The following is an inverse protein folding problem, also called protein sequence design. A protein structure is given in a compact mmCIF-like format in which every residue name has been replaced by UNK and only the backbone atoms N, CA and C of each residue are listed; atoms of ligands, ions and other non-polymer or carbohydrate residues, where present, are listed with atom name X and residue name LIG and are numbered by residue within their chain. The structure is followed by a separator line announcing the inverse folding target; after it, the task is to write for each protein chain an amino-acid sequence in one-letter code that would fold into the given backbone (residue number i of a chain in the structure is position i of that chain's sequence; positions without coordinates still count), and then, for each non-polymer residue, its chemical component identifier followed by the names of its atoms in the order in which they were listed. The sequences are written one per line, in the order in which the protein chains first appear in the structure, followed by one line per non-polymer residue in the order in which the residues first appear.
data_IF_739710024787
#
_entry.id   IF_739710024787
#
_cell.length_a   1.000
_cell.length_b   1.000
_cell.length_c   1.000
_cell.angle_alpha   90.00
_cell.angle_beta   90.00
_cell.angle_gamma   90.00
#
_symmetry.space_group_name_H-M   'P 1'
#
loop_
_entity.id
_entity.type
_entity.pdbx_description
1 polymer ?
#
# COMPACT_ATOMS: atom_id res chain seq x y z
N UNK A 1 21.21 7.78 -18.35
CA UNK A 1 20.53 7.48 -16.89
C UNK A 1 21.38 8.40 -16.09
N UNK A 2 20.49 8.59 -15.10
CA UNK A 2 20.65 9.97 -13.72
C UNK A 2 21.31 8.43 -12.83
N UNK A 3 21.86 9.21 -11.66
CA UNK A 3 22.75 8.79 -10.66
C UNK A 3 20.85 8.99 -9.80
N UNK A 4 21.29 7.57 -8.69
CA UNK A 4 20.26 7.59 -7.69
C UNK A 4 20.37 9.25 -7.26
N UNK A 5 21.55 9.23 -6.71
CA UNK A 5 21.71 10.79 -6.00
C UNK A 5 21.24 11.75 -6.41
N UNK A 6 21.32 12.01 -7.74
CA UNK A 6 20.32 13.30 -9.05
C UNK A 6 18.72 13.29 -8.22
N UNK A 7 18.37 12.22 -8.26
CA UNK A 7 16.58 12.17 -8.30
C UNK A 7 16.37 12.26 -6.43
N UNK A 8 17.31 11.60 -5.85
CA UNK A 8 16.83 11.81 -4.50
C UNK A 8 16.44 13.20 -3.91
N UNK A 9 17.32 14.49 -3.95
CA UNK A 9 16.31 16.16 -3.97
C UNK A 9 15.15 16.37 -4.51
N UNK A 10 15.03 15.40 -5.88
CA UNK A 10 13.96 15.68 -6.62
C UNK A 10 12.87 15.42 -6.08
N UNK A 11 12.92 13.63 -5.71
CA UNK A 11 11.56 13.27 -4.63
C UNK A 11 11.13 13.30 -3.20
N UNK A 12 12.35 13.96 -2.76
CA UNK A 12 12.17 14.65 -1.32
C UNK A 12 11.39 16.23 -1.49
N UNK A 13 11.75 16.61 -2.57
CA UNK A 13 10.69 18.06 -2.43
C UNK A 13 9.55 17.65 -2.97
N UNK A 14 8.89 16.60 -3.60
CA UNK A 14 7.80 16.07 -4.32
C UNK A 14 7.16 15.86 -2.80
N UNK A 15 7.91 15.14 -1.96
CA UNK A 15 7.36 14.84 -0.50
C UNK A 15 7.30 15.59 0.35
N UNK A 16 7.63 16.91 0.38
CA UNK A 16 7.98 18.44 1.22
C UNK A 16 6.82 18.61 0.52
N UNK A 17 6.56 19.02 -0.63
CA UNK A 17 5.59 19.70 -1.31
C UNK A 17 3.88 19.46 -1.07
N UNK A 18 3.78 17.65 -0.82
CA UNK A 18 2.91 16.60 -0.70
C UNK A 18 2.38 16.38 -1.74
N UNK A 19 3.15 16.58 -2.67
CA UNK A 19 2.41 15.88 -3.68
C UNK A 19 2.62 14.26 -4.08
N UNK A 20 3.44 13.86 -3.19
CA UNK A 20 3.79 12.32 -3.64
C UNK A 20 4.41 11.85 -1.59
N UNK A 21 3.93 10.71 -2.09
CA UNK A 21 4.58 9.95 -0.21
C UNK A 21 5.21 8.45 -0.71
N UNK A 22 6.39 8.64 -0.03
CA UNK A 22 7.12 7.55 0.03
C UNK A 22 6.77 6.57 0.82
N UNK A 23 6.69 5.41 0.37
CA UNK A 23 6.58 3.73 1.13
C UNK A 23 7.76 3.24 1.39
N UNK A 24 8.29 2.99 2.13
CA UNK A 24 9.71 2.49 2.42
C UNK A 24 9.60 0.78 2.18
N UNK A 25 10.34 -0.04 2.08
CA UNK A 25 10.63 -1.31 2.37
C UNK A 25 10.95 -1.95 4.07
N UNK A 26 10.59 -2.19 4.72
CA UNK A 26 11.04 -2.74 5.75
C UNK A 26 11.68 -3.95 5.47
N UNK A 27 13.17 -4.16 6.08
CA UNK A 27 14.25 -5.39 6.30
C UNK A 27 13.79 -6.08 7.61
N UNK A 28 13.29 -5.53 8.65
CA UNK A 28 12.73 -6.08 9.65
C UNK A 28 11.33 -5.81 10.58
N UNK A 29 10.59 -6.46 10.85
CA UNK A 29 9.20 -6.22 11.02
C UNK A 29 9.19 -6.33 12.47
N UNK A 30 10.55 -5.03 12.78
CA UNK A 30 10.43 -4.77 14.48
C UNK A 30 10.08 -2.73 14.79
N UNK A 31 9.85 -2.66 15.91
CA UNK A 31 9.41 -1.38 16.29
C UNK A 31 10.69 -0.70 16.71
N UNK A 32 10.94 1.00 16.55
CA UNK A 32 10.21 1.30 15.42
C UNK A 32 10.81 1.22 13.67
N UNK A 33 9.68 0.95 12.87
CA UNK A 33 9.97 0.14 11.80
C UNK A 33 10.96 0.88 11.04
N UNK A 34 10.68 2.81 11.00
CA UNK A 34 11.80 3.59 10.59
C UNK A 34 13.26 3.24 10.65
N UNK A 35 13.92 2.56 11.97
CA UNK A 35 15.20 2.07 12.36
C UNK A 35 15.43 0.59 10.99
N UNK A 36 14.71 0.53 10.65
CA UNK A 36 14.28 -0.91 9.50
C UNK A 36 14.14 -0.94 8.37
N UNK A 37 14.48 0.37 7.49
CA UNK A 37 13.57 0.76 6.20
C UNK A 37 15.45 0.29 5.41
N UNK A 38 14.78 0.19 4.21
CA UNK A 38 16.13 0.18 3.00
C UNK A 38 15.86 1.12 2.79
N UNK A 39 17.01 2.39 2.21
CA UNK A 39 16.51 3.61 1.58
C UNK A 39 16.71 3.97 0.15
N UNK A 40 16.85 2.40 0.21
CA UNK A 40 17.30 2.48 -1.58
C UNK A 40 15.66 1.75 -2.22
N UNK A 41 14.82 1.32 -1.54
CA UNK A 41 14.01 0.60 -1.57
C UNK A 41 12.63 1.30 -1.11
N UNK A 42 11.91 1.55 -2.00
CA UNK A 42 10.56 2.35 -1.96
C UNK A 42 9.45 2.58 -2.89
N UNK A 43 8.48 2.42 -2.95
CA UNK A 43 7.35 2.75 -3.66
C UNK A 43 6.75 4.43 -3.73
N UNK A 44 6.40 4.45 -4.33
CA UNK A 44 6.14 6.40 -4.80
C UNK A 44 4.86 6.20 -4.93
N UNK A 45 3.54 6.85 -4.15
CA UNK A 45 2.00 7.18 -4.03
C UNK A 45 1.78 8.73 -4.56
N UNK A 46 0.79 9.11 -5.44
CA UNK A 46 0.63 10.44 -5.54
C UNK A 46 -0.35 10.77 -4.19
N UNK A 47 -0.48 12.03 -3.73
CA UNK A 47 -1.19 12.07 -2.73
C UNK A 47 -2.79 12.63 -3.42
N UNK A 48 -3.12 12.55 -4.54
CA UNK A 48 -4.52 12.72 -5.24
C UNK A 48 -4.38 11.45 -6.44
N UNK A 49 -5.76 11.30 -6.85
CA UNK A 49 -6.07 10.06 -7.03
C UNK A 49 -6.73 10.90 -8.82
N UNK A 50 -6.91 11.87 -8.84
CA UNK A 50 -7.37 12.53 -9.72
C UNK A 50 -6.23 13.26 -11.11
N UNK A 51 -5.54 13.75 -9.68
CA UNK A 51 -3.91 13.64 -10.42
C UNK A 51 -3.25 12.97 -11.27
N UNK A 52 -3.92 11.70 -10.74
CA UNK A 52 -2.68 10.42 -10.66
C UNK A 52 -3.36 10.34 -12.23
N UNK A 53 -4.88 9.84 -12.44
CA UNK A 53 -5.70 9.68 -13.81
C UNK A 53 -4.96 10.85 -14.60
N UNK A 54 -4.98 11.64 -14.54
CA UNK A 54 -4.94 12.84 -15.90
C UNK A 54 -3.41 12.67 -15.75
N UNK A 55 -2.25 12.55 -15.07
CA UNK A 55 -0.90 12.04 -15.42
C UNK A 55 -0.94 11.15 -16.20
N UNK A 56 -2.16 9.84 -16.41
CA UNK A 56 -1.97 8.87 -17.06
C UNK A 56 -2.49 8.83 -18.31
N UNK A 57 -3.33 9.79 -18.42
CA UNK A 57 -4.26 10.40 -19.99
C UNK A 57 -5.36 9.01 -19.75
N UNK A 58 -6.01 8.83 -18.72
CA UNK A 58 -6.84 7.90 -18.56
C UNK A 58 -8.24 8.53 -18.37
N UNK A 59 -8.99 8.09 -19.05
CA UNK A 59 -10.35 8.57 -19.12
C UNK A 59 -11.29 8.20 -18.32
N UNK A 60 -12.01 8.93 -17.28
CA UNK A 60 -13.04 8.64 -16.08
C UNK A 60 -13.84 7.39 -17.05
N UNK A 61 -13.95 6.97 -18.03
CA UNK A 61 -14.66 5.94 -19.02
C UNK A 61 -13.65 4.47 -18.83
N UNK A 62 -12.84 4.76 -18.65
CA UNK A 62 -12.06 3.68 -18.63
C UNK A 62 -11.42 2.77 -17.55
N UNK A 63 -11.62 3.91 -16.46
CA UNK A 63 -12.51 3.23 -14.75
C UNK A 63 -13.52 3.17 -14.55
N UNK A 64 -15.00 3.73 -15.30
CA UNK A 64 -16.07 3.19 -14.94
C UNK A 64 -16.28 1.75 -15.76
N UNK A 65 -15.63 1.73 -16.60
CA UNK A 65 -15.82 0.40 -17.46
C UNK A 65 -15.18 -0.62 -17.85
N UNK A 66 -14.47 -0.74 -16.89
CA UNK A 66 -13.44 -1.35 -16.23
C UNK A 66 -12.70 -2.14 -17.37
N UNK A 67 -11.92 -1.69 -18.52
CA UNK A 67 -11.61 -2.51 -19.67
C UNK A 67 -10.24 -3.38 -19.29
N UNK A 68 -10.29 -4.46 -19.21
CA UNK A 68 -8.83 -5.31 -19.36
C UNK A 68 -7.85 -5.14 -19.57
N UNK A 69 -7.57 -4.01 -19.93
CA UNK A 69 -6.41 -3.15 -20.83
C UNK A 69 -5.76 -2.54 -19.70
N UNK A 70 -6.56 -1.87 -18.79
CA UNK A 70 -5.72 -1.44 -17.23
C UNK A 70 -6.23 -2.20 -16.43
N UNK A 71 -5.99 -3.42 -16.03
CA UNK A 71 -6.28 -4.31 -15.12
C UNK A 71 -4.87 -4.48 -14.09
N UNK A 72 -3.48 -4.23 -15.00
CA UNK A 72 -2.69 -3.81 -13.99
C UNK A 72 -2.53 -2.63 -13.30
N UNK A 73 -2.82 -1.58 -13.95
CA UNK A 73 -3.02 -0.44 -13.30
C UNK A 73 -4.36 -0.19 -12.14
N UNK A 74 -5.26 -0.52 -12.06
CA UNK A 74 -6.02 -1.14 -11.24
C UNK A 74 -5.96 -1.17 -9.97
N UNK A 75 -4.26 -2.58 -9.76
CA UNK A 75 -3.72 -3.20 -8.93
C UNK A 75 -3.13 -1.44 -7.91
N UNK A 76 -2.29 -1.02 -8.80
CA UNK A 76 -1.71 0.69 -8.27
C UNK A 76 -2.45 1.35 -7.82
N UNK A 77 -3.42 1.29 -8.81
CA UNK A 77 -4.67 2.54 -8.24
C UNK A 77 -5.25 2.61 -6.85
N UNK A 78 -5.67 1.04 -6.42
CA UNK A 78 -5.98 0.57 -5.33
C UNK A 78 -5.03 0.68 -4.26
N UNK A 79 -3.59 0.18 -4.54
CA UNK A 79 -2.59 0.90 -3.21
C UNK A 79 -3.03 2.32 -2.97
N UNK A 80 -2.64 3.01 -4.38
CA UNK A 80 -2.41 4.83 -4.50
C UNK A 80 -3.70 5.27 -3.55
N UNK A 81 -4.86 4.94 -3.84
CA UNK A 81 -6.02 5.47 -3.01
C UNK A 81 -5.74 5.15 -1.64
N UNK A 82 -5.38 3.65 -1.10
CA UNK A 82 -5.30 3.13 0.33
C UNK A 82 -4.50 4.01 1.20
N UNK A 83 -3.12 4.03 0.38
CA UNK A 83 -2.55 5.09 1.12
C UNK A 83 -2.85 6.36 1.24
N UNK A 84 -3.79 7.10 0.70
CA UNK A 84 -4.04 8.30 0.84
C UNK A 84 -4.87 8.36 1.69
N UNK A 85 -5.60 6.98 2.03
CA UNK A 85 -6.80 7.15 3.58
C UNK A 85 -5.91 6.70 4.66
N UNK A 86 -4.66 5.78 4.54
CA UNK A 86 -3.83 5.83 5.79
C UNK A 86 -3.43 7.15 6.11
N UNK A 87 -2.48 7.50 5.25
CA UNK A 87 -1.61 8.83 5.17
C UNK A 87 -3.03 9.70 5.50
N UNK A 88 -4.31 10.25 5.78
CA UNK A 88 -4.70 11.27 5.75
C UNK A 88 -5.62 10.61 7.17
N UNK A 89 -5.64 9.46 7.80
CA UNK A 89 -5.72 8.90 9.13
C UNK A 89 -4.47 8.88 10.29
N UNK A 90 -2.82 9.54 9.06
CA UNK A 90 -2.18 9.92 10.32
C UNK A 90 -1.01 8.90 10.75
N UNK A 91 -1.37 7.52 9.92
CA UNK A 91 -0.41 6.37 10.02
C UNK A 91 0.42 6.69 8.76
N UNK A 92 2.09 6.50 9.26
CA UNK A 92 3.00 6.21 8.62
C UNK A 92 3.23 4.68 8.06
N UNK A 93 3.49 4.42 6.88
CA UNK A 93 3.10 3.19 6.02
C UNK A 93 4.41 2.91 5.46
N UNK A 94 4.51 1.44 5.13
CA UNK A 94 5.85 0.75 5.37
C UNK A 94 5.22 -0.24 4.26
N UNK A 95 6.05 -1.07 3.36
CA UNK A 95 5.65 -2.33 2.86
C UNK A 95 6.51 -3.44 3.12
N UNK A 96 7.11 -4.87 3.28
CA UNK A 96 7.48 -5.59 3.46
C UNK A 96 7.40 -6.68 2.12
N UNK A 97 8.96 -7.16 1.89
CA UNK A 97 8.91 -8.08 0.91
C UNK A 97 9.36 -9.59 1.69
N UNK A 98 9.09 -10.91 1.43
CA UNK A 98 9.96 -12.15 1.98
C UNK A 98 10.91 -12.40 0.74
N UNK A 99 12.40 -13.16 0.98
CA UNK A 99 13.06 -13.63 0.53
C UNK A 99 12.48 -14.48 -1.32
N UNK A 100 11.19 -14.80 -0.46
CA UNK A 100 10.66 -15.86 -2.03
C UNK A 100 9.30 -15.12 -2.46
N UNK A 101 9.27 -14.03 -2.23
CA UNK A 101 8.79 -13.23 -3.32
C UNK A 101 7.24 -12.53 -3.00
N UNK A 102 6.81 -13.10 -1.43
CA UNK A 102 5.52 -12.50 -0.90
C UNK A 102 5.89 -11.06 -0.06
N UNK A 103 4.90 -10.36 -0.93
CA UNK A 103 4.68 -9.07 -0.87
C UNK A 103 3.13 -8.62 0.78
N UNK A 104 3.73 -7.71 1.47
CA UNK A 104 2.57 -6.87 1.82
C UNK A 104 2.33 -5.91 1.78
N UNK A 105 1.52 -5.16 0.92
CA UNK A 105 1.22 -3.73 0.50
C UNK A 105 1.74 -2.61 1.39
N UNK A 106 0.93 -3.02 2.91
CA UNK A 106 1.36 -1.60 3.86
C UNK A 106 1.39 -2.49 5.62
N UNK A 107 2.43 -2.01 6.14
CA UNK A 107 2.12 -2.02 7.48
C UNK A 107 2.17 -0.95 8.09
N UNK A 108 1.30 -0.55 9.16
CA UNK A 108 1.19 0.27 9.78
C UNK A 108 1.28 0.20 11.57
N UNK A 109 1.66 1.09 12.72
CA UNK A 109 1.85 0.97 13.86
C UNK A 109 0.58 1.31 14.51
N UNK A 110 -0.23 0.88 14.68
CA UNK A 110 -1.47 1.10 15.96
C UNK A 110 -1.72 0.60 17.06
N UNK A 111 -2.01 1.23 17.74
CA UNK A 111 -2.02 0.98 19.38
C UNK A 111 -0.30 0.45 19.68
N UNK A 112 -0.02 0.71 19.66
CA UNK A 112 1.46 -0.29 19.30
C UNK A 112 1.46 -1.84 19.21
N UNK A 113 1.21 -1.80 17.90
CA UNK A 113 0.59 -3.10 17.24
C UNK A 113 1.22 -2.79 16.29
N UNK A 114 2.33 -3.58 15.10
CA UNK A 114 2.36 -3.47 13.91
C UNK A 114 1.33 -4.79 13.13
N UNK A 115 0.60 -3.88 12.20
CA UNK A 115 -0.52 -4.57 11.75
C UNK A 115 -0.43 -4.19 9.79
N UNK A 116 -0.45 -5.80 9.32
CA UNK A 116 -0.23 -5.70 8.05
C UNK A 116 -1.25 -5.49 7.21
N UNK A 117 -1.63 -5.05 6.29
CA UNK A 117 -2.84 -4.19 4.81
C UNK A 117 -2.26 -5.05 4.07
N UNK A 118 -3.17 -5.67 3.52
CA UNK A 118 -2.78 -6.37 2.08
C UNK A 118 -4.11 -5.83 0.99
N UNK A 119 -3.99 -5.29 0.32
CA UNK A 119 -5.02 -4.82 -0.25
C UNK A 119 -5.04 -5.51 -1.90
N UNK A 120 -6.34 -5.63 -2.30
CA UNK A 120 -7.02 -6.08 -3.64
C UNK A 120 -7.85 -5.77 -4.08
N UNK A 121 -7.57 -5.27 -5.67
CA UNK A 121 -8.57 -4.97 -6.55
C UNK A 121 -9.07 -5.64 -7.14
N UNK A 122 -8.64 -6.91 -7.33
CA UNK A 122 -9.67 -8.36 -8.02
C UNK A 122 -9.87 -9.32 -7.03
N UNK A 123 -10.97 -10.07 -7.31
CA UNK A 123 -11.15 -11.43 -6.33
C UNK A 123 -10.64 -11.88 -6.04
N UNK A 124 -9.69 -12.63 -7.45
CA UNK A 124 -8.76 -13.84 -7.78
C UNK A 124 -7.30 -13.75 -7.39
N UNK A 125 -6.82 -13.14 -6.10
CA UNK A 125 -5.61 -13.85 -5.64
C UNK A 125 -5.74 -14.56 -4.31
N UNK A 126 -4.80 -15.51 -4.20
CA UNK A 126 -4.79 -16.57 -3.23
C UNK A 126 -3.75 -15.65 -2.27
N UNK A 127 -4.43 -15.64 -0.67
CA UNK A 127 -3.76 -14.43 -0.34
C UNK A 127 -2.86 -15.25 0.72
N UNK A 128 -1.90 -15.90 -0.59
CA UNK A 128 -0.39 -16.50 -0.01
C UNK A 128 0.39 -15.40 0.82
N UNK A 129 1.08 -14.14 0.61
CA UNK A 129 1.42 -13.33 1.10
C UNK A 129 1.32 -13.19 2.47
N UNK A 130 -0.22 -12.65 2.53
CA UNK A 130 -0.79 -12.19 3.81
C UNK A 130 -0.61 -13.52 5.21
N UNK A 131 -0.55 -14.89 4.71
CA UNK A 131 -0.44 -15.77 5.16
C UNK A 131 0.67 -16.49 5.56
N UNK A 132 1.88 -15.74 5.04
CA UNK A 132 3.32 -16.49 5.25
C UNK A 132 4.15 -15.17 6.07
N UNK A 133 3.16 -13.44 5.92
CA UNK A 133 3.48 -12.56 6.92
C UNK A 133 2.59 -13.29 8.03
N UNK A 134 1.71 -13.34 8.43
CA UNK A 134 0.41 -13.72 9.78
C UNK A 134 1.42 -14.84 9.91
N UNK A 135 1.79 -15.64 9.45
CA UNK A 135 3.01 -16.98 10.03
C UNK A 135 4.06 -16.94 10.63
N UNK A 136 4.48 -16.12 9.93
CA UNK A 136 6.21 -15.91 10.06
C UNK A 136 6.24 -14.86 11.65
N UNK A 137 5.22 -13.60 11.74
CA UNK A 137 5.61 -12.49 12.29
C UNK A 137 4.21 -12.13 13.58
N UNK A 138 3.56 -13.50 13.65
CA UNK A 138 2.06 -13.69 14.31
C UNK A 138 1.54 -12.14 15.06
N UNK A 139 1.40 -11.11 14.01
CA UNK A 139 0.63 -10.09 14.38
C UNK A 139 -1.03 -10.30 15.30
N UNK A 140 -1.43 -8.96 15.80
CA UNK A 140 -2.59 -9.18 16.60
C UNK A 140 -3.60 -9.79 15.65
N UNK A 141 -3.81 -8.68 14.50
CA UNK A 141 -4.42 -9.01 13.39
C UNK A 141 -3.93 -8.80 12.24
N UNK A 142 -4.54 -8.93 11.06
CA UNK A 142 -4.49 -7.99 9.89
C UNK A 142 -5.30 -7.73 8.89
N UNK A 143 -5.51 -6.88 8.32
CA UNK A 143 -6.06 -6.20 7.63
C UNK A 143 -6.03 -6.93 6.41
N UNK A 144 -7.79 -6.72 5.64
CA UNK A 144 -7.54 -7.13 4.14
C UNK A 144 -8.61 -6.20 3.76
N UNK A 145 -8.13 -5.16 2.31
CA UNK A 145 -8.79 -4.30 1.97
C UNK A 145 -9.34 -4.73 0.35
N UNK A 146 -10.02 -5.28 0.14
CA UNK A 146 -10.91 -5.42 -1.13
C UNK A 146 -12.64 -4.72 -1.68
N UNK A 147 -13.01 -5.43 -2.91
CA UNK A 147 -14.26 -5.14 -2.80
C UNK A 147 -15.06 -5.87 -2.43
N UNK A 148 -14.66 -6.64 -1.40
CA UNK A 148 -16.09 -7.64 -0.81
C UNK A 148 -16.47 -7.00 0.27
N UNK A 149 -17.68 -7.12 1.02
CA UNK A 149 -18.11 -6.85 2.31
C UNK A 149 -17.83 -6.67 3.30
N UNK A 150 -17.72 -6.47 4.55
CA UNK A 150 -17.03 -6.36 5.28
C UNK A 150 -17.31 -7.88 6.48
N UNK A 151 -16.04 -8.21 6.98
CA UNK A 151 -16.06 -9.68 7.26
C UNK A 151 -14.92 -9.94 8.03
N UNK A 152 -15.20 -11.15 9.02
CA UNK A 152 -13.74 -11.47 10.01
C UNK A 152 -13.43 -13.42 9.50
N UNK A 153 -12.26 -13.02 9.45
CA UNK A 153 -11.80 -14.48 9.13
C UNK A 153 -10.52 -14.96 9.89
N UNK A 154 -11.09 -15.36 11.35
CA UNK A 154 -9.94 -15.68 12.40
C UNK A 154 -9.48 -14.16 12.98
N UNK A 155 -7.97 -14.05 12.80
CA UNK A 155 -7.10 -12.72 12.98
C UNK A 155 -7.44 -11.80 12.17
N UNK A 156 -8.14 -11.70 10.57
CA UNK A 156 -7.77 -11.10 9.67
C UNK A 156 -9.11 -10.39 9.31
N UNK A 157 -9.15 -8.67 9.45
CA UNK A 157 -10.40 -7.99 9.25
C UNK A 157 -10.08 -7.85 7.82
N UNK A 158 -11.97 -8.07 6.94
CA UNK A 158 -11.82 -8.15 5.67
C UNK A 158 -12.76 -6.42 5.77
N UNK A 159 -12.15 -5.63 4.83
CA UNK A 159 -13.11 -4.24 4.84
C UNK A 159 -13.20 -3.87 3.66
N UNK A 160 -14.19 -3.47 2.95
CA UNK A 160 -14.32 -2.80 1.88
C UNK A 160 -13.41 -1.79 1.35
N UNK A 161 -13.20 -1.65 -0.09
CA UNK A 161 -12.38 -0.55 -0.88
C UNK A 161 -12.69 1.07 -0.13
N UNK A 162 -13.88 1.18 -0.57
CA UNK A 162 -14.79 2.34 0.28
C UNK A 162 -14.80 2.77 1.19
N UNK A 163 -14.45 1.66 2.56
CA UNK A 163 -14.13 1.82 3.47
C UNK A 163 -13.14 2.02 4.75
N UNK A 164 -11.82 2.05 3.20
CA UNK A 164 -10.51 1.98 4.00
C UNK A 164 -10.05 3.11 4.87
N UNK A 165 -11.36 4.38 5.00
CA UNK A 165 -10.43 5.42 6.17
C UNK A 165 -11.17 5.04 7.10
N UNK A 166 -11.96 4.11 7.58
CA UNK A 166 -11.96 3.41 8.65
C UNK A 166 -11.10 2.88 9.33
N UNK A 167 -10.13 2.75 8.73
CA UNK A 167 -8.84 2.37 9.27
C UNK A 167 -8.32 3.20 10.39
#
# INVERSE_FOLDING_TARGET
GGRASEFENAIEWLCLSGIVSQVYKVEQIKKPLENYRDIDAFKIYVSDLGLLCAKKDLAANDILYMVEEINDFKGGMAENYVNVQLTINGYRTYYWESERGAEIDFIIQRGGQLIPIEVKSADNSKAKSLRVYMDTYKPAYAIKLSAKNFGCEGNKKIVPLYAAFCI
#
